data_IF_132756283139
#
_entry.id   IF_132756283139
#
_cell.length_a   1.000
_cell.length_b   1.000
_cell.length_c   1.000
_cell.angle_alpha   90.00
_cell.angle_beta   90.00
_cell.angle_gamma   90.00
#
_symmetry.space_group_name_H-M   'P 1'
#
loop_
_entity.id
_entity.type
_entity.pdbx_description
1 polymer ?
#
# COMPACT_ATOMS: atom_id res chain seq x y z
N UNK A 1 26.05 -32.77 13.27
CA UNK A 1 25.27 -32.59 12.29
C UNK A 1 24.53 -31.40 11.99
N UNK A 2 24.29 -31.26 10.60
CA UNK A 2 24.33 -29.90 9.45
C UNK A 2 22.51 -29.52 9.92
N UNK A 3 22.48 -28.51 10.90
CA UNK A 3 21.25 -27.29 10.60
C UNK A 3 21.56 -26.27 9.38
N UNK A 4 20.93 -26.83 8.35
CA UNK A 4 20.93 -26.05 6.79
C UNK A 4 19.45 -25.07 7.20
N UNK A 5 19.89 -24.10 6.44
CA UNK A 5 19.05 -22.34 6.55
C UNK A 5 18.01 -22.73 7.08
N UNK A 6 17.17 -22.07 7.79
CA UNK A 6 15.40 -21.83 7.46
C UNK A 6 15.65 -20.77 7.10
N UNK A 7 15.93 -20.11 6.01
CA UNK A 7 15.32 -18.69 5.29
C UNK A 7 13.71 -18.55 6.16
N UNK A 8 13.49 -17.24 7.08
CA UNK A 8 11.87 -17.03 7.09
C UNK A 8 11.21 -17.42 5.42
N UNK A 9 10.36 -17.91 5.92
CA UNK A 9 9.37 -18.70 4.89
C UNK A 9 8.68 -17.14 4.31
N UNK A 10 9.40 -16.47 3.14
CA UNK A 10 9.15 -15.28 2.98
C UNK A 10 7.89 -15.54 2.09
N UNK A 11 6.58 -14.90 2.50
CA UNK A 11 5.12 -15.74 2.11
C UNK A 11 5.32 -14.59 0.70
N UNK A 12 4.36 -14.86 -0.66
CA UNK A 12 4.55 -14.30 -2.09
C UNK A 12 3.64 -13.98 -2.45
N UNK A 13 3.14 -12.57 -2.12
CA UNK A 13 2.11 -12.08 -3.42
C UNK A 13 2.57 -10.87 -4.42
N UNK A 14 1.06 -10.73 -4.78
CA UNK A 14 1.39 -9.35 -6.37
C UNK A 14 1.44 -8.25 -6.11
N UNK A 15 0.51 -8.03 -4.34
CA UNK A 15 0.69 -6.65 -3.74
C UNK A 15 0.76 -6.42 -2.65
N UNK A 16 1.44 -5.61 -1.99
CA UNK A 16 1.35 -5.40 -0.70
C UNK A 16 0.68 -3.63 -0.17
N UNK A 17 -0.53 -3.89 0.35
CA UNK A 17 -0.82 -2.72 0.65
C UNK A 17 -0.69 -2.39 2.48
N UNK A 18 -0.45 -0.50 2.85
CA UNK A 18 0.23 -0.20 3.59
C UNK A 18 -0.94 0.86 4.31
N UNK A 19 -1.78 -0.29 5.41
CA UNK A 19 -2.78 0.94 5.47
C UNK A 19 -3.92 -0.18 5.44
N UNK A 20 -4.69 -0.22 6.87
CA UNK A 20 -5.92 -1.23 6.78
C UNK A 20 -7.19 -0.10 7.53
N UNK A 21 -7.07 1.20 6.74
CA UNK A 21 -8.09 2.15 6.62
C UNK A 21 -9.14 2.42 5.45
N UNK A 22 -9.67 3.15 5.32
CA UNK A 22 -10.40 4.06 4.22
C UNK A 22 -9.76 3.15 3.06
N UNK A 23 -8.61 4.07 2.95
CA UNK A 23 -8.02 4.03 1.66
C UNK A 23 -7.44 2.60 0.93
N UNK A 24 -6.66 1.68 2.03
CA UNK A 24 -6.36 0.56 1.87
C UNK A 24 -7.08 0.04 1.80
N UNK A 25 -8.86 -0.20 2.22
CA UNK A 25 -9.50 -1.45 1.73
C UNK A 25 -10.14 -1.12 -0.06
N UNK A 26 -10.57 0.49 0.16
CA UNK A 26 -10.67 0.53 -1.26
C UNK A 26 -10.08 0.10 -2.34
N UNK A 27 -8.51 0.10 -2.08
CA UNK A 27 -7.64 -0.38 -2.67
C UNK A 27 -7.59 -2.28 -3.07
N UNK A 28 -7.39 -2.48 -1.80
CA UNK A 28 -7.61 -4.11 -1.81
C UNK A 28 -9.00 -4.01 -2.52
N UNK A 29 -10.01 -3.87 -2.62
CA UNK A 29 -11.03 -4.25 -3.02
C UNK A 29 -11.03 -3.73 -4.66
N UNK A 30 -10.13 -2.76 -5.19
CA UNK A 30 -10.52 -2.51 -6.35
C UNK A 30 -9.40 -3.39 -6.84
N UNK A 31 -8.53 -3.82 -6.36
CA UNK A 31 -7.09 -5.08 -6.70
C UNK A 31 -8.06 -6.61 -7.03
N UNK A 32 -9.20 -6.39 -5.65
CA UNK A 32 -9.56 -7.67 -5.69
C UNK A 32 -10.77 -8.03 -6.56
N UNK A 33 -11.51 -6.97 -7.33
CA UNK A 33 -12.18 -6.60 -8.68
C UNK A 33 -11.65 -7.09 -9.98
N UNK A 34 -10.15 -6.89 -10.12
CA UNK A 34 -9.23 -7.07 -11.27
C UNK A 34 -8.57 -8.36 -11.12
N UNK A 35 -8.69 -8.97 -10.18
CA UNK A 35 -7.99 -10.96 -10.18
C UNK A 35 -6.66 -9.77 -9.45
N UNK A 36 -6.12 -9.49 -8.94
CA UNK A 36 -4.74 -9.00 -8.09
C UNK A 36 -4.59 -9.51 -6.49
N UNK A 37 -3.85 -10.38 -6.51
CA UNK A 37 -3.47 -11.09 -5.16
C UNK A 37 -3.12 -9.70 -4.40
N UNK A 38 -3.24 -9.39 -3.21
CA UNK A 38 -3.04 -8.93 -2.37
C UNK A 38 -3.13 -8.69 -1.31
N UNK A 39 -2.00 -8.65 -0.11
CA UNK A 39 -2.09 -8.67 1.42
C UNK A 39 -2.00 -6.59 1.75
N UNK A 40 -3.07 -6.86 2.86
CA UNK A 40 -3.45 -5.25 3.41
C UNK A 40 -2.59 -5.65 4.83
N UNK A 41 -1.90 -4.94 5.04
CA UNK A 41 -1.02 -4.30 6.82
C UNK A 41 -1.16 -3.64 7.41
N UNK A 42 -1.65 -3.61 8.27
CA UNK A 42 -1.65 -2.16 9.21
C UNK A 42 -1.25 -1.11 8.95
N UNK A 43 0.14 -0.97 9.70
CA UNK A 43 0.59 0.47 9.16
C UNK A 43 2.02 -0.05 9.73
N UNK A 44 2.77 0.73 8.99
CA UNK A 44 4.50 0.85 8.73
C UNK A 44 4.80 1.85 9.82
N UNK A 45 5.69 1.44 10.50
CA UNK A 45 6.58 1.94 11.81
C UNK A 45 7.57 3.04 11.33
N UNK A 46 7.72 2.71 9.89
CA UNK A 46 9.07 4.21 9.11
C UNK A 46 7.75 5.03 9.10
N UNK A 47 6.78 5.13 8.55
CA UNK A 47 5.93 6.54 8.87
C UNK A 47 4.82 6.62 10.06
N UNK A 48 5.49 6.23 11.18
CA UNK A 48 4.95 6.61 12.61
C UNK A 48 3.49 6.11 12.55
N UNK A 49 3.14 6.42 13.87
CA UNK A 49 1.37 6.45 14.33
C UNK A 49 1.32 7.51 13.46
N UNK A 50 0.47 7.39 12.66
CA UNK A 50 -0.02 8.61 11.69
C UNK A 50 -1.77 9.14 12.41
N UNK A 51 -1.42 9.01 13.95
CA UNK A 51 -2.67 9.85 14.50
C UNK A 51 -2.15 11.25 14.47
N UNK A 52 -0.99 11.56 13.94
CA UNK A 52 -1.04 13.25 14.41
C UNK A 52 -1.95 14.13 13.27
N UNK A 53 -2.40 13.89 12.89
CA UNK A 53 -3.38 14.61 11.22
C UNK A 53 -5.16 14.37 11.82
N UNK A 54 -5.34 13.14 12.72
CA UNK A 54 -6.74 13.70 13.31
C UNK A 54 -7.30 14.67 14.24
N UNK A 55 -6.20 15.33 14.84
CA UNK A 55 -6.34 16.58 15.69
C UNK A 55 -6.82 18.21 14.94
N UNK A 56 -6.31 18.35 13.82
CA UNK A 56 -7.02 19.37 13.55
C UNK A 56 -6.93 19.20 12.08
N UNK A 57 -8.58 19.35 11.25
CA UNK A 57 -9.36 19.96 10.40
C UNK A 57 -10.80 19.61 11.06
N UNK A 58 -11.47 20.97 10.97
CA UNK A 58 -12.88 20.87 11.56
C UNK A 58 -13.65 20.16 9.90
N UNK A 59 -13.65 18.86 9.87
CA UNK A 59 -14.71 17.69 9.01
C UNK A 59 -15.96 17.64 9.53
N UNK A 60 -16.94 18.74 8.70
CA UNK A 60 -17.89 18.63 8.49
C UNK A 60 -18.84 17.30 8.94
N UNK A 61 -19.60 17.38 9.82
CA UNK A 61 -20.27 15.89 10.09
C UNK A 61 -20.78 15.30 9.38
N UNK A 62 -21.03 15.56 8.06
CA UNK A 62 -21.99 14.84 6.77
C UNK A 62 -20.54 13.99 6.04
N UNK A 63 -19.51 14.62 6.17
CA UNK A 63 -18.54 13.91 5.97
C UNK A 63 -17.49 12.71 6.91
N UNK A 64 -18.01 12.76 7.79
CA UNK A 64 -17.76 11.96 8.62
C UNK A 64 -18.34 10.48 8.89
N UNK A 65 -19.45 10.80 8.73
CA UNK A 65 -21.11 9.77 8.32
C UNK A 65 -20.16 9.08 7.24
N UNK A 66 -20.74 9.91 5.77
CA UNK A 66 -20.04 9.21 4.67
C UNK A 66 -18.78 8.42 4.46
N UNK A 67 -17.69 8.88 5.42
CA UNK A 67 -16.58 8.25 5.24
C UNK A 67 -16.39 7.07 6.29
N UNK A 68 -17.73 6.91 7.33
CA UNK A 68 -18.30 5.66 8.22
C UNK A 68 -19.09 4.47 7.10
N UNK A 69 -20.06 5.32 6.87
CA UNK A 69 -20.39 4.45 5.68
C UNK A 69 -20.02 3.63 4.62
N UNK A 70 -18.87 4.08 3.61
CA UNK A 70 -17.74 3.66 2.96
C UNK A 70 -17.27 2.76 3.20
N UNK A 71 -16.56 2.95 4.88
CA UNK A 71 -15.86 2.32 5.76
C UNK A 71 -16.88 1.18 6.16
N UNK A 72 -17.75 0.91 6.18
CA UNK A 72 -19.09 -0.23 6.97
C UNK A 72 -18.85 -1.12 5.45
N UNK A 73 -19.08 -0.02 4.31
CA UNK A 73 -19.66 -1.53 2.78
C UNK A 73 -18.03 -2.31 2.34
N UNK A 74 -16.61 -1.21 2.65
CA UNK A 74 -15.76 -1.80 1.88
C UNK A 74 -15.32 -2.89 2.83
N UNK A 75 -15.54 -2.82 4.28
CA UNK A 75 -15.29 -4.27 5.30
C UNK A 75 -15.87 -5.38 5.09
N UNK A 76 -17.28 -4.72 4.74
CA UNK A 76 -18.72 -6.35 4.40
C UNK A 76 -17.91 -6.83 2.90
N UNK A 77 -17.16 -5.90 2.10
CA UNK A 77 -16.87 -6.27 1.02
C UNK A 77 -15.52 -7.61 1.23
N UNK A 78 -14.60 -6.48 1.83
CA UNK A 78 -13.37 -7.82 1.79
C UNK A 78 -13.67 -8.74 2.44
N UNK A 79 -14.66 -8.79 4.13
CA UNK A 79 -15.26 -10.07 4.58
C UNK A 79 -15.55 -11.05 3.57
N UNK A 80 -16.98 -10.87 2.66
CA UNK A 80 -17.42 -11.82 1.68
C UNK A 80 -16.72 -12.24 0.86
N UNK A 81 -15.44 -11.56 0.38
CA UNK A 81 -14.57 -12.09 -0.44
C UNK A 81 -13.26 -12.33 -0.02
N UNK A 82 -13.26 -12.67 1.00
CA UNK A 82 -12.12 -13.12 1.64
C UNK A 82 -10.68 -12.36 1.14
N UNK A 83 -10.58 -11.16 1.56
CA UNK A 83 -8.96 -10.40 1.37
C UNK A 83 -8.32 -10.97 2.56
N UNK A 84 -7.37 -10.93 2.24
CA UNK A 84 -6.03 -11.02 3.27
C UNK A 84 -5.38 -9.50 3.53
N UNK A 85 -6.68 -9.41 5.09
CA UNK A 85 -5.98 -8.02 5.65
C UNK A 85 -5.80 -8.40 7.04
N UNK A 86 -4.23 -8.02 7.10
CA UNK A 86 -3.68 -8.44 8.70
C UNK A 86 -3.64 -7.02 9.42
N UNK A 87 -4.78 -6.99 10.44
CA UNK A 87 -4.96 -5.84 10.97
C UNK A 87 -3.55 -5.71 12.22
N UNK A 88 -3.52 -7.22 12.36
CA UNK A 88 -2.26 -7.07 13.30
C UNK A 88 -0.53 -7.42 13.12
N UNK A 89 -0.40 -7.74 11.88
CA UNK A 89 0.07 -7.27 10.98
C UNK A 89 1.28 -5.48 10.51
N UNK A 90 2.02 -5.29 11.28
CA UNK A 90 2.99 -3.98 11.09
C UNK A 90 4.27 -4.04 10.44
N UNK A 91 4.25 -2.96 9.52
CA UNK A 91 5.23 -3.76 8.20
C UNK A 91 6.54 -2.66 9.38
N UNK A 92 7.76 -3.48 9.22
CA UNK A 92 8.64 -2.73 10.45
C UNK A 92 9.72 -2.06 9.04
N UNK A 93 10.06 -2.84 7.92
CA UNK A 93 11.01 -2.68 7.31
C UNK A 93 10.69 -2.98 6.07
N UNK A 94 10.80 -2.17 4.63
CA UNK A 94 10.76 -2.08 3.39
C UNK A 94 11.91 -1.82 2.82
N UNK A 95 12.52 -3.10 2.38
CA UNK A 95 13.66 -3.22 1.31
C UNK A 95 13.44 -3.47 0.19
N UNK A 96 13.91 -3.03 -1.24
CA UNK A 96 13.75 -3.28 -2.31
C UNK A 96 15.09 -3.76 -2.97
N UNK A 97 15.30 -4.74 -3.86
CA UNK A 97 15.55 -5.31 -5.20
C UNK A 97 15.59 -5.36 -6.04
N UNK A 98 16.18 -4.73 -6.79
CA UNK A 98 15.45 -3.94 -8.32
C UNK A 98 15.84 -5.22 -8.70
N UNK A 99 16.51 -6.13 -8.92
CA UNK A 99 17.33 -7.42 -9.59
C UNK A 99 16.14 -8.68 -9.66
N UNK A 100 15.02 -8.44 -8.80
CA UNK A 100 14.51 -9.36 -8.82
C UNK A 100 12.84 -9.42 -9.63
N UNK A 101 12.28 -10.76 -9.89
CA UNK A 101 10.99 -10.26 -10.40
C UNK A 101 9.93 -9.86 -9.22
N UNK A 102 10.27 -10.31 -7.91
CA UNK A 102 9.57 -9.54 -6.67
C UNK A 102 10.19 -9.05 -5.73
N UNK A 103 10.29 -7.52 -6.09
CA UNK A 103 11.41 -6.33 -6.18
C UNK A 103 11.20 -6.16 -4.60
N UNK A 104 10.02 -5.99 -3.92
CA UNK A 104 10.07 -5.76 -2.75
C UNK A 104 9.82 -6.50 -1.29
N UNK A 105 10.45 -6.33 -0.71
CA UNK A 105 10.68 -7.45 0.53
C UNK A 105 9.75 -6.38 1.62
N UNK A 106 8.65 -6.80 2.74
CA UNK A 106 8.31 -6.32 3.62
C UNK A 106 8.67 -7.02 4.75
N UNK A 107 9.11 -6.80 5.87
CA UNK A 107 9.42 -7.32 7.17
C UNK A 107 8.05 -6.68 7.97
N UNK A 108 7.58 -8.32 8.32
CA UNK A 108 6.03 -7.49 9.24
C UNK A 108 6.51 -8.12 10.52
N UNK A 109 5.25 -7.58 11.64
CA UNK A 109 5.75 -8.01 13.01
C UNK A 109 5.68 -9.68 12.93
N UNK A 110 4.71 -10.51 11.75
CA UNK A 110 4.29 -11.90 11.86
C UNK A 110 4.81 -12.22 10.63
N UNK A 111 5.94 -11.73 9.78
CA UNK A 111 6.81 -12.50 9.07
C UNK A 111 7.32 -11.74 7.88
N UNK A 112 7.94 -12.00 7.22
CA UNK A 112 8.54 -11.53 5.85
C UNK A 112 7.39 -11.65 4.54
N UNK A 113 6.91 -10.69 3.25
CA UNK A 113 5.85 -11.04 2.54
C UNK A 113 7.80 -9.97 1.54
N UNK A 114 6.56 -10.78 0.11
CA UNK A 114 7.79 -10.31 -1.08
C UNK A 114 6.29 -10.18 -1.97
N UNK A 115 6.86 -9.03 -2.70
CA UNK A 115 5.77 -8.28 -4.02
C UNK A 115 6.26 -7.69 -4.64
N UNK A 116 5.51 -7.75 -6.15
CA UNK A 116 5.82 -6.71 -6.74
C UNK A 116 5.38 -5.27 -7.19
N UNK A 117 4.62 -4.79 -5.85
CA UNK A 117 4.26 -3.48 -5.74
C UNK A 117 3.89 -3.50 -4.31
N UNK A 118 4.37 -2.50 -3.87
CA UNK A 118 3.78 -1.84 -2.60
C UNK A 118 2.76 -0.67 -2.95
N UNK A 119 1.38 -0.40 -2.40
CA UNK A 119 0.74 0.59 -2.16
C UNK A 119 0.86 1.51 -0.70
N UNK A 120 1.74 2.94 -0.75
CA UNK A 120 1.41 3.15 0.86
C UNK A 120 0.08 4.26 0.89
N UNK A 121 -0.53 3.73 1.60
CA UNK A 121 -1.53 5.24 1.93
C UNK A 121 -1.68 5.95 3.26
N UNK A 122 -2.02 7.17 3.01
CA UNK A 122 -2.12 8.09 4.44
C UNK A 122 -0.62 8.48 4.60
N UNK A 123 0.62 8.01 3.94
CA UNK A 123 2.02 8.94 4.13
C UNK A 123 1.98 10.47 4.10
N UNK A 124 2.83 11.58 4.83
CA UNK A 124 2.69 12.60 4.52
C UNK A 124 3.90 12.65 3.32
N UNK A 125 3.92 13.77 3.24
CA UNK A 125 4.45 13.46 1.54
C UNK A 125 6.39 13.75 2.49
N UNK A 126 6.63 14.79 3.04
CA UNK A 126 7.83 14.74 3.84
C UNK A 126 8.46 12.95 4.53
N UNK A 127 7.49 12.37 4.92
CA UNK A 127 7.44 10.68 5.35
C UNK A 127 7.91 10.22 4.00
N UNK A 128 7.28 10.14 3.04
CA UNK A 128 7.52 9.53 1.63
C UNK A 128 9.06 10.14 1.29
N UNK A 129 9.57 11.35 1.17
CA UNK A 129 10.45 11.85 0.98
C UNK A 129 11.89 11.10 1.58
N UNK A 130 11.72 11.01 3.13
CA UNK A 130 12.74 10.47 4.03
C UNK A 130 13.07 9.01 3.43
N UNK A 131 11.76 8.15 3.35
CA UNK A 131 11.63 6.54 3.03
C UNK A 131 12.44 6.70 1.55
N UNK A 132 11.81 7.25 0.76
CA UNK A 132 12.86 7.21 -0.24
C UNK A 132 14.34 7.45 -0.31
N UNK A 133 14.51 8.53 0.20
CA UNK A 133 16.33 8.52 0.84
C UNK A 133 16.73 7.63 1.13
N UNK A 134 16.06 7.01 2.44
CA UNK A 134 16.65 5.63 3.03
C UNK A 134 16.44 4.61 2.28
N UNK A 135 16.05 4.32 1.07
CA UNK A 135 16.59 3.68 0.16
C UNK A 135 17.60 4.00 -0.73
N UNK A 136 17.80 5.27 -0.78
CA UNK A 136 18.92 5.67 -1.75
C UNK A 136 18.63 5.66 -2.86
N UNK A 137 17.40 6.36 -2.78
CA UNK A 137 17.00 6.93 -4.16
C UNK A 137 16.82 8.69 -4.38
N UNK A 138 17.32 9.49 -4.84
CA UNK A 138 17.36 10.61 -4.86
C UNK A 138 16.09 11.35 -5.80
N UNK A 139 15.26 11.88 -5.26
CA UNK A 139 14.18 12.08 -5.76
C UNK A 139 14.30 13.45 -6.42
N UNK A 140 13.78 13.81 -7.49
CA UNK A 140 14.10 15.04 -8.53
C UNK A 140 12.70 15.65 -8.57
N UNK A 141 12.63 16.47 -9.24
CA UNK A 141 11.35 17.04 -9.66
C UNK A 141 10.34 16.48 -9.57
N UNK A 142 9.94 15.64 -10.41
CA UNK A 142 8.88 14.21 -10.28
C UNK A 142 9.01 12.54 -10.13
N UNK A 143 8.91 13.51 -8.49
CA UNK A 143 9.21 12.30 -7.63
C UNK A 143 7.92 11.16 -7.83
N UNK A 144 6.41 11.46 -8.40
CA UNK A 144 5.44 10.24 -8.39
C UNK A 144 5.80 9.50 -9.66
N UNK A 145 6.47 10.00 -10.59
CA UNK A 145 6.74 9.01 -11.69
C UNK A 145 8.06 8.21 -11.25
N UNK A 146 8.75 8.55 -10.21
CA UNK A 146 10.31 8.31 -9.88
C UNK A 146 9.69 6.91 -8.88
N UNK A 147 8.93 6.91 -8.26
CA UNK A 147 7.93 6.02 -7.04
C UNK A 147 7.26 5.03 -8.14
N UNK A 148 5.84 5.14 -8.99
CA UNK A 148 5.89 4.06 -10.12
C UNK A 148 6.95 3.54 -10.85
N UNK A 149 7.80 3.85 -11.40
CA UNK A 149 8.67 3.06 -11.98
C UNK A 149 9.29 2.03 -11.10
N UNK A 150 9.44 1.99 -9.42
CA UNK A 150 9.75 1.66 -8.63
C UNK A 150 8.76 0.38 -8.44
N UNK A 151 7.20 0.22 -8.77
CA UNK A 151 6.28 -0.05 -8.05
C UNK A 151 5.73 0.10 -6.86
N UNK A 152 6.09 1.39 -6.46
CA UNK A 152 5.54 2.47 -5.03
C UNK A 152 4.07 2.83 -6.26
N UNK A 153 2.93 2.97 -5.22
CA UNK A 153 1.53 3.54 -5.84
C UNK A 153 1.32 4.44 -4.49
N UNK A 154 0.88 5.20 -4.57
CA UNK A 154 0.17 6.18 -3.61
C UNK A 154 -0.95 6.52 -3.66
N UNK A 155 -1.52 6.33 -2.55
CA UNK A 155 -3.23 6.64 -2.22
C UNK A 155 -3.36 7.36 -0.89
N UNK A 156 -4.13 8.44 -0.93
CA UNK A 156 -4.36 9.51 -0.01
C UNK A 156 -3.49 10.11 0.34
N UNK A 157 -2.35 10.93 -0.27
CA UNK A 157 -0.97 10.92 0.08
C UNK A 157 -1.09 12.66 -0.81
N UNK A 158 -1.35 13.61 0.30
CA UNK A 158 -1.30 15.47 0.36
C UNK A 158 -1.04 15.99 1.41
N UNK A 159 -0.21 17.12 1.53
CA UNK A 159 0.23 17.76 2.31
C UNK A 159 -0.60 19.03 3.57
N UNK A 160 -1.64 19.40 2.37
CA UNK A 160 -2.55 20.75 2.88
C UNK A 160 -3.94 19.98 3.10
N UNK A 161 -4.83 19.06 2.56
CA UNK A 161 -6.25 19.01 2.25
C UNK A 161 -5.88 17.43 2.42
N UNK A 162 -6.94 17.37 3.33
CA UNK A 162 -7.09 15.52 3.51
C UNK A 162 -8.24 15.05 2.23
N UNK A 163 -8.30 14.52 1.68
CA UNK A 163 -8.87 14.41 0.52
C UNK A 163 -10.31 13.73 0.77
N UNK A 164 -11.15 14.00 -0.33
CA UNK A 164 -12.74 13.28 -0.19
C UNK A 164 -12.84 11.94 0.00
N UNK A 165 -14.12 11.01 0.05
CA UNK A 165 -14.09 9.83 0.03
C UNK A 165 -13.89 9.65 -0.84
N UNK A 166 -14.76 10.46 -2.37
CA UNK A 166 -15.01 10.25 -3.67
C UNK A 166 -13.18 10.42 -4.46
N UNK A 167 -12.55 11.40 -3.82
CA UNK A 167 -10.90 11.19 -4.50
C UNK A 167 -10.46 10.10 -3.89
N UNK A 168 -10.06 9.97 -2.90
CA UNK A 168 -10.03 7.89 -2.44
C UNK A 168 -10.12 6.93 -3.14
N UNK A 169 -11.49 6.92 -3.58
CA UNK A 169 -12.18 5.47 -4.18
C UNK A 169 -11.77 5.81 -5.89
N UNK A 170 -11.69 7.29 -5.85
CA UNK A 170 -11.06 7.36 -7.71
C UNK A 170 -9.49 6.99 -7.60
N UNK A 171 -8.65 7.47 -7.02
CA UNK A 171 -7.20 7.26 -6.69
C UNK A 171 -6.93 5.28 -6.54
N UNK A 172 -8.02 4.70 -5.69
CA UNK A 172 -7.77 3.09 -5.45
C UNK A 172 -7.93 2.61 -6.90
N UNK A 173 -8.85 2.77 -7.32
CA UNK A 173 -9.68 2.92 -8.87
C UNK A 173 -8.00 2.90 -10.26
N UNK A 174 -7.42 3.84 -10.09
CA UNK A 174 -6.52 4.11 -11.08
C UNK A 174 -5.47 3.50 -10.56
N UNK A 175 -5.08 3.61 -9.13
CA UNK A 175 -3.80 2.45 -9.16
C UNK A 175 -3.94 1.06 -9.24
N UNK A 176 -5.57 0.76 -8.72
CA UNK A 176 -5.51 -0.97 -9.18
C UNK A 176 -5.57 -0.77 -10.73
N UNK A 177 -5.90 -0.04 -11.72
CA UNK A 177 -5.80 -0.19 -13.39
C UNK A 177 -4.46 0.28 -13.28
N UNK A 178 -3.50 0.92 -12.66
CA UNK A 178 -2.31 1.19 -13.28
C UNK A 178 -1.34 -0.19 -13.05
N UNK A 179 -1.64 -1.17 -12.19
CA UNK A 179 -0.94 -2.40 -11.17
C UNK A 179 -1.30 -3.31 -12.28
N UNK A 180 -2.35 -3.14 -12.98
CA UNK A 180 -2.94 -4.03 -13.64
C UNK A 180 -2.05 -4.33 -15.39
N UNK A 181 -2.12 -2.85 -15.99
CA UNK A 181 -1.34 -2.28 -16.76
C UNK A 181 -0.03 -3.01 -17.03
N UNK A 182 0.54 -2.95 -16.29
CA UNK A 182 2.39 -3.06 -15.54
C UNK A 182 1.85 -4.60 -15.78
N UNK A 183 1.67 -5.33 -15.00
CA UNK A 183 1.80 -6.79 -15.00
C UNK A 183 1.23 -7.46 -16.31
N UNK A 184 0.49 -6.85 -17.34
CA UNK A 184 0.29 -7.36 -18.66
C UNK A 184 1.57 -6.93 -19.17
N UNK A 185 2.21 -5.93 -18.98
CA UNK A 185 3.91 -5.32 -19.88
C UNK A 185 4.73 -6.29 -19.48
N UNK A 186 4.91 -6.70 -18.00
CA UNK A 186 5.89 -7.10 -17.50
C UNK A 186 5.57 -8.93 -17.67
N UNK A 187 3.98 -9.64 -17.64
CA UNK A 187 3.84 -10.95 -18.56
C UNK A 187 4.28 -10.72 -20.09
N UNK A 188 4.13 -9.88 -20.81
CA UNK A 188 4.46 -9.73 -22.55
C UNK A 188 5.99 -9.38 -22.42
N UNK A 189 6.79 -8.86 -21.38
CA UNK A 189 8.19 -9.07 -21.97
C UNK A 189 8.67 -10.51 -21.66
N UNK A 190 8.00 -11.24 -20.72
CA UNK A 190 8.67 -12.57 -20.68
C UNK A 190 8.33 -13.59 -21.48
N UNK A 191 7.06 -13.24 -22.63
CA UNK A 191 6.87 -14.49 -23.70
C UNK A 191 7.47 -14.17 -24.81
#
# INVERSE_FOLDING_TARGET
MTQLDGAPCTERTTTVVIGSGLSGLAVATELSRRGVNSIVVDHCELFGTGTANAKHQVSEPGSLTERGEVLRVLRHYASSHSLDIRTRAKAKELSINPLSTQRWTIETSEGALSADNIVLTHCAQNQLRRFLASLGIAIGRDVITAVRALGIYLVGVNDAIIPSTREILLQAKNVSQAICLQRETSQAALG
#
